data_IF_256330365686
#
_entry.id   IF_256330365686
#
_cell.length_a   1.000
_cell.length_b   1.000
_cell.length_c   1.000
_cell.angle_alpha   90.00
_cell.angle_beta   90.00
_cell.angle_gamma   90.00
#
_symmetry.space_group_name_H-M   'P 1'
#
loop_
_entity.id
_entity.type
_entity.pdbx_description
1 polymer ?
#
# COMPACT_ATOMS: atom_id res chain seq x y z
N UNK A 1 -6.35 0.78 -0.66
CA UNK A 1 -6.83 -0.80 -1.92
C UNK A 1 -7.70 -1.16 -0.92
N UNK A 2 -8.63 -2.15 -1.75
CA UNK A 2 -9.59 -2.62 -1.21
C UNK A 2 -9.57 -4.21 -0.96
N UNK A 3 -9.62 -4.57 0.35
CA UNK A 3 -9.79 -6.24 1.19
C UNK A 3 -10.28 -6.56 0.51
N UNK A 4 -10.57 -8.15 0.50
CA UNK A 4 -11.57 -8.99 -0.22
C UNK A 4 -12.75 -9.36 1.85
N UNK A 5 -11.61 -9.17 2.72
CA UNK A 5 -12.21 -8.92 3.71
C UNK A 5 -13.27 -8.47 3.85
N UNK A 6 -14.54 -8.65 4.70
CA UNK A 6 -15.76 -8.08 5.42
C UNK A 6 -15.32 -6.82 5.89
N UNK A 7 -15.87 -5.75 6.44
CA UNK A 7 -15.38 -4.78 7.36
C UNK A 7 -15.05 -5.38 8.75
N UNK A 8 -14.19 -4.65 9.62
CA UNK A 8 -13.63 -5.19 10.68
C UNK A 8 -14.80 -4.14 11.81
N UNK A 9 -15.43 -5.10 12.86
CA UNK A 9 -16.29 -5.08 13.62
C UNK A 9 -15.45 -4.38 14.83
N UNK A 10 -14.05 -4.90 15.15
CA UNK A 10 -13.32 -4.77 16.65
C UNK A 10 -12.27 -5.60 16.38
N UNK A 11 -11.66 -5.92 17.32
CA UNK A 11 -10.34 -6.43 18.08
C UNK A 11 -10.34 -7.46 19.54
N UNK A 12 -9.58 -8.22 19.22
CA UNK A 12 -9.68 -9.11 20.09
C UNK A 12 -8.16 -9.69 20.59
N UNK A 13 -7.56 -9.69 21.40
CA UNK A 13 -5.99 -9.75 21.79
C UNK A 13 -5.49 -9.58 20.32
N UNK A 14 -5.32 -8.58 19.81
CA UNK A 14 -4.73 -7.59 19.17
C UNK A 14 -5.24 -8.45 17.19
N UNK A 15 -6.33 -9.24 16.85
CA UNK A 15 -6.85 -9.83 16.24
C UNK A 15 -8.36 -9.25 15.89
N UNK A 16 -8.24 -9.06 14.26
CA UNK A 16 -9.71 -8.27 14.37
C UNK A 16 -10.28 -9.66 14.20
N UNK A 17 -11.61 -8.67 14.24
CA UNK A 17 -13.17 -9.79 14.37
C UNK A 17 -13.97 -9.05 12.96
N UNK A 18 -14.22 -9.87 12.07
CA UNK A 18 -15.15 -9.21 10.74
C UNK A 18 -16.52 -9.18 11.07
N UNK A 19 -16.93 -8.12 10.65
CA UNK A 19 -18.71 -8.24 10.82
C UNK A 19 -19.48 -9.35 9.79
N UNK A 20 -20.25 -9.95 10.88
CA UNK A 20 -21.14 -11.00 9.75
C UNK A 20 -22.36 -9.95 9.18
N UNK A 21 -22.47 -9.29 9.80
CA UNK A 21 -23.97 -8.38 9.32
C UNK A 21 -23.27 -6.85 8.40
N UNK A 22 -23.03 -7.29 6.61
CA UNK A 22 -22.39 -6.28 6.03
C UNK A 22 -24.00 -5.42 5.14
N UNK A 23 -23.46 -4.43 5.02
CA UNK A 23 -24.30 -3.50 4.66
C UNK A 23 -24.79 -4.01 3.00
N UNK A 24 -25.60 -3.88 2.43
CA UNK A 24 -25.73 -4.10 1.34
C UNK A 24 -24.95 -3.26 -0.11
N UNK A 25 -24.56 -2.30 0.28
CA UNK A 25 -23.36 -1.32 -0.26
C UNK A 25 -22.31 -2.36 -0.17
N UNK A 26 -21.84 -2.60 0.55
CA UNK A 26 -20.70 -3.15 0.52
C UNK A 26 -20.50 -4.77 0.28
N UNK A 27 -21.61 -5.12 0.31
CA UNK A 27 -21.64 -6.71 -0.28
C UNK A 27 -21.36 -6.79 -1.79
N UNK A 28 -21.93 -6.06 -2.86
CA UNK A 28 -21.54 -5.89 -4.15
C UNK A 28 -20.25 -6.02 -3.90
N UNK A 29 -19.53 -5.10 -3.38
CA UNK A 29 -17.69 -5.08 -3.20
C UNK A 29 -16.95 -6.23 -2.90
N UNK A 30 -17.91 -7.13 -1.87
CA UNK A 30 -17.17 -8.41 -1.76
C UNK A 30 -17.36 -9.43 -3.19
N UNK A 31 -18.61 -9.23 -3.29
CA UNK A 31 -19.24 -10.14 -4.89
C UNK A 31 -18.11 -10.06 -6.03
N UNK A 32 -17.68 -8.72 -6.25
CA UNK A 32 -16.88 -8.87 -7.54
C UNK A 32 -15.39 -9.10 -7.11
N UNK A 33 -14.59 -8.67 -5.45
CA UNK A 33 -13.48 -9.23 -5.26
C UNK A 33 -12.76 -10.32 -5.87
N UNK A 34 -13.37 -11.13 -5.95
CA UNK A 34 -12.53 -12.06 -6.48
C UNK A 34 -11.82 -11.81 -8.06
N UNK A 35 -12.70 -11.53 -8.83
CA UNK A 35 -12.78 -11.17 -10.47
C UNK A 35 -11.92 -9.96 -10.60
N UNK A 36 -12.22 -8.71 -9.59
CA UNK A 36 -10.67 -7.84 -9.29
C UNK A 36 -9.44 -8.92 -8.88
N UNK A 37 -9.45 -9.41 -8.30
CA UNK A 37 -8.27 -9.78 -7.26
C UNK A 37 -7.42 -10.68 -9.16
N UNK A 38 -8.35 -11.44 -9.78
CA UNK A 38 -7.95 -12.15 -10.94
C UNK A 38 -7.61 -11.95 -12.11
N UNK A 39 -7.77 -10.10 -12.28
CA UNK A 39 -7.62 -9.06 -13.25
C UNK A 39 -6.37 -8.53 -12.52
N UNK A 40 -6.06 -8.58 -11.70
CA UNK A 40 -4.75 -7.68 -11.20
C UNK A 40 -3.92 -8.77 -11.31
N UNK A 41 -4.22 -10.06 -11.37
CA UNK A 41 -2.88 -11.18 -11.58
C UNK A 41 -2.98 -11.39 -12.87
N UNK A 42 -4.03 -11.20 -13.00
CA UNK A 42 -3.67 -11.23 -15.10
C UNK A 42 -2.54 -10.33 -15.77
N UNK A 43 -3.14 -8.90 -15.19
CA UNK A 43 -2.39 -7.86 -15.70
C UNK A 43 -0.97 -7.65 -14.84
N UNK A 44 -0.71 -8.27 -13.70
CA UNK A 44 0.72 -8.65 -13.40
C UNK A 44 1.35 -9.45 -14.60
N UNK A 45 0.73 -10.66 -14.81
CA UNK A 45 1.22 -11.95 -16.09
C UNK A 45 1.30 -10.91 -16.64
N UNK A 46 0.95 -10.18 -17.33
CA UNK A 46 1.19 -9.10 -18.77
C UNK A 46 1.99 -8.44 -18.96
N UNK A 47 1.95 -7.22 -17.52
CA UNK A 47 3.20 -6.63 -17.49
C UNK A 47 4.61 -7.41 -17.18
N UNK A 48 4.78 -8.75 -16.60
CA UNK A 48 5.73 -9.49 -16.37
C UNK A 48 6.26 -9.99 -17.94
N UNK A 49 4.87 -10.43 -18.37
CA UNK A 49 5.56 -10.98 -20.11
C UNK A 49 6.40 -9.82 -20.84
N UNK A 50 6.13 -8.96 -20.84
CA UNK A 50 6.71 -7.74 -21.68
C UNK A 50 7.49 -7.28 -20.65
N UNK A 51 7.96 -6.89 -19.69
CA UNK A 51 9.07 -6.30 -18.93
C UNK A 51 9.98 -7.18 -18.19
N UNK A 52 9.34 -8.54 -17.61
CA UNK A 52 10.15 -9.16 -16.73
C UNK A 52 11.55 -9.45 -17.17
N UNK A 53 11.90 -9.22 -18.08
CA UNK A 53 13.42 -9.68 -18.57
C UNK A 53 14.26 -8.38 -18.04
N UNK A 54 13.50 -6.55 -17.93
CA UNK A 54 13.98 -5.69 -17.29
C UNK A 54 13.53 -5.76 -15.93
N UNK A 55 12.81 -6.51 -15.08
CA UNK A 55 12.85 -6.31 -13.74
C UNK A 55 14.13 -7.07 -13.41
N UNK A 56 14.74 -5.73 -12.41
CA UNK A 56 15.80 -6.37 -11.64
C UNK A 56 15.19 -7.21 -10.71
N UNK A 57 16.24 -8.64 -10.69
CA UNK A 57 16.02 -9.73 -9.73
C UNK A 57 16.92 -9.19 -8.40
N UNK A 58 15.70 -9.06 -7.51
CA UNK A 58 15.68 -8.92 -6.28
C UNK A 58 16.57 -9.91 -5.62
N UNK A 59 17.92 -9.71 -5.09
CA UNK A 59 18.83 -10.48 -4.09
C UNK A 59 17.68 -10.88 -3.12
N UNK A 60 17.67 -12.76 -2.75
CA UNK A 60 16.24 -13.46 -1.81
C UNK A 60 16.21 -12.78 -0.58
N UNK A 61 17.04 -12.17 -0.07
CA UNK A 61 17.68 -11.16 0.69
C UNK A 61 17.12 -9.84 0.70
N UNK A 62 16.70 -9.43 -0.25
CA UNK A 62 16.45 -7.71 -0.71
C UNK A 62 15.61 -7.43 0.31
N UNK A 63 14.01 -8.26 0.53
CA UNK A 63 12.90 -7.17 1.41
C UNK A 63 13.53 -8.17 2.98
N UNK A 64 14.43 -8.63 3.39
CA UNK A 64 14.70 -8.45 4.64
C UNK A 64 15.74 -7.83 5.09
N UNK A 65 16.86 -7.55 4.03
CA UNK A 65 17.71 -5.84 3.99
C UNK A 65 16.80 -4.75 4.19
N UNK A 66 15.99 -4.62 3.27
CA UNK A 66 15.19 -3.18 3.50
C UNK A 66 14.25 -3.01 4.74
N UNK A 67 13.95 -4.23 5.22
CA UNK A 67 13.12 -4.64 6.57
C UNK A 67 14.30 -3.93 7.78
N UNK A 68 15.21 -4.90 8.09
CA UNK A 68 16.60 -4.67 8.35
C UNK A 68 16.88 -2.84 8.32
N UNK A 69 17.24 -2.60 7.58
CA UNK A 69 17.14 -1.23 6.61
C UNK A 69 16.19 -0.21 7.83
N UNK A 70 14.97 -0.36 7.54
CA UNK A 70 13.51 0.34 8.32
C UNK A 70 13.64 0.18 9.85
N UNK A 71 14.48 -0.81 10.40
CA UNK A 71 14.01 -0.91 11.89
C UNK A 71 15.71 -1.02 12.61
N UNK A 72 16.58 -0.47 11.89
CA UNK A 72 18.11 -0.52 12.35
C UNK A 72 18.20 0.35 13.53
N UNK A 73 17.75 1.68 13.37
CA UNK A 73 18.12 2.58 14.60
C UNK A 73 16.56 2.40 15.59
N UNK A 74 15.43 1.60 15.68
CA UNK A 74 14.52 1.41 16.54
C UNK A 74 15.44 0.30 18.02
N UNK A 75 14.64 1.52 19.35
CA UNK A 75 15.16 0.17 20.16
C UNK A 75 14.35 -0.87 20.35
N UNK A 76 14.88 -1.79 21.22
CA UNK A 76 14.33 -3.22 21.19
C UNK A 76 12.86 -2.82 21.87
N UNK A 77 12.31 -1.83 22.50
CA UNK A 77 10.91 -1.95 22.51
C UNK A 77 10.49 -1.55 21.18
N UNK A 78 10.52 -0.53 20.31
CA UNK A 78 9.92 -0.11 19.43
C UNK A 78 10.15 -1.35 18.15
N UNK A 79 10.81 -2.29 18.22
CA UNK A 79 10.54 -3.29 17.60
C UNK A 79 9.54 -4.07 17.92
N UNK A 80 9.45 -4.18 19.10
CA UNK A 80 8.99 -5.71 20.08
C UNK A 80 7.32 -4.40 19.56
N UNK A 81 6.85 -3.44 19.45
CA UNK A 81 5.66 -2.96 19.40
C UNK A 81 5.28 -2.93 17.75
N UNK A 82 6.36 -2.80 16.76
CA UNK A 82 6.44 -3.01 15.28
C UNK A 82 5.84 -4.40 14.83
N UNK A 83 6.62 -5.07 15.64
CA UNK A 83 5.65 -6.65 15.35
C UNK A 83 4.39 -7.02 15.75
N UNK A 84 3.90 -5.79 16.83
CA UNK A 84 2.70 -6.19 17.11
C UNK A 84 1.50 -5.05 15.96
N UNK A 85 2.41 -4.62 15.02
CA UNK A 85 1.55 -3.69 14.70
C UNK A 85 1.12 -4.43 13.02
N UNK A 86 1.21 -6.25 13.13
CA UNK A 86 1.10 -6.82 12.19
C UNK A 86 -0.38 -6.69 11.33
N UNK A 87 -1.17 -5.64 11.87
CA UNK A 87 -2.61 -5.09 11.04
C UNK A 87 -2.96 -3.54 11.05
N UNK A 88 -2.43 -3.40 10.25
CA UNK A 88 -2.61 -1.47 9.90
C UNK A 88 -3.96 -1.88 9.21
N UNK A 89 -4.86 -2.08 9.88
CA UNK A 89 -6.17 -2.58 9.09
C UNK A 89 -6.90 -1.24 9.51
N UNK A 90 -6.53 -0.05 8.77
CA UNK A 90 -7.68 1.19 9.29
C UNK A 90 -9.05 1.39 9.44
N UNK A 91 -9.50 1.32 10.58
CA UNK A 91 -10.86 1.48 10.85
C UNK A 91 -11.67 2.23 10.11
N UNK A 92 -11.00 3.50 9.26
CA UNK A 92 -11.48 4.44 8.69
C UNK A 92 -11.65 4.36 7.13
N UNK A 93 -11.80 3.25 6.81
CA UNK A 93 -11.88 2.72 5.59
C UNK A 93 -12.95 2.90 4.98
N UNK A 94 -14.30 3.40 6.22
CA UNK A 94 -15.42 4.37 5.49
C UNK A 94 -15.43 5.84 5.80
N UNK A 95 -14.23 6.49 5.96
CA UNK A 95 -13.60 7.83 6.00
C UNK A 95 -12.46 8.11 5.11
N UNK A 96 -13.35 8.24 3.92
CA UNK A 96 -12.50 8.69 2.43
C UNK A 96 -11.94 10.19 3.38
N UNK A 97 -11.02 10.49 4.09
CA UNK A 97 -9.96 11.67 4.10
C UNK A 97 -9.54 12.19 2.33
N UNK A 98 -10.73 12.64 2.11
CA UNK A 98 -9.93 13.62 1.08
C UNK A 98 -8.53 13.94 1.43
N UNK A 99 -8.13 14.20 0.45
CA UNK A 99 -6.40 14.55 1.34
C UNK A 99 -6.83 16.14 1.19
N UNK A 100 -6.79 16.33 2.12
CA UNK A 100 -6.85 18.28 2.37
C UNK A 100 -5.89 19.26 2.17
N UNK A 101 -5.54 19.42 1.11
CA UNK A 101 -4.67 20.26 0.48
C UNK A 101 -4.53 21.22 1.13
N UNK A 102 -3.77 21.28 1.99
CA UNK A 102 -3.35 22.84 2.97
C UNK A 102 -3.04 23.54 2.29
N UNK A 103 -3.01 24.89 1.77
CA UNK A 103 -2.26 25.76 0.90
C UNK A 103 -0.57 25.95 1.17
N UNK A 104 -0.24 25.64 2.75
CA UNK A 104 1.35 24.97 3.16
C UNK A 104 1.82 23.96 2.47
N UNK A 105 0.95 22.82 2.02
CA UNK A 105 1.52 21.71 1.02
C UNK A 105 1.96 21.63 -0.49
N UNK A 106 1.08 22.50 -0.86
CA UNK A 106 1.52 23.20 -2.58
C UNK A 106 3.03 23.61 -2.87
N UNK A 107 3.41 24.12 -2.28
CA UNK A 107 4.93 24.62 -2.25
C UNK A 107 5.64 23.46 -2.45
N UNK A 108 6.22 22.79 -1.77
CA UNK A 108 6.88 21.53 -1.76
C UNK A 108 6.49 21.17 -2.99
N UNK A 109 4.92 20.57 -3.33
CA UNK A 109 4.86 19.53 -3.89
C UNK A 109 5.00 20.40 -5.66
N UNK A 110 4.20 21.51 -5.78
CA UNK A 110 4.39 22.38 -7.28
C UNK A 110 6.65 22.25 -7.41
N UNK A 111 7.26 22.44 -6.16
CA UNK A 111 8.74 22.71 -6.58
C UNK A 111 9.32 20.75 -6.44
N UNK A 112 8.90 19.79 -6.22
CA UNK A 112 9.05 18.36 -6.72
C UNK A 112 8.65 17.95 -7.38
N UNK A 113 7.37 18.77 -8.98
CA UNK A 113 6.99 18.63 -10.07
C UNK A 113 7.83 19.43 -10.93
N UNK A 114 8.56 20.11 -10.58
CA UNK A 114 9.24 20.56 -11.40
C UNK A 114 10.62 20.29 -11.06
N UNK A 115 11.38 19.80 -10.45
CA UNK A 115 12.71 18.88 -10.04
C UNK A 115 12.26 17.50 -11.08
N UNK A 116 11.31 17.17 -10.71
CA UNK A 116 11.06 15.82 -11.62
C UNK A 116 10.75 16.04 -13.02
N UNK A 117 10.55 17.23 -13.51
CA UNK A 117 10.20 17.35 -14.58
C UNK A 117 11.58 17.77 -15.72
N UNK A 118 12.42 18.00 -14.26
CA UNK A 118 14.11 19.03 -15.34
C UNK A 118 14.84 17.38 -14.91
N UNK A 119 14.37 16.79 -14.29
CA UNK A 119 15.46 15.53 -14.19
C UNK A 119 15.04 14.60 -15.25
N UNK A 120 13.84 14.50 -15.54
CA UNK A 120 13.15 13.99 -16.91
C UNK A 120 13.47 14.43 -18.05
N UNK A 121 13.63 15.10 -17.75
CA UNK A 121 14.41 16.15 -19.93
C UNK A 121 15.76 16.10 -19.62
N UNK A 122 16.88 16.14 -18.64
CA UNK A 122 18.13 15.93 -18.82
C UNK A 122 18.28 14.23 -18.73
N UNK A 123 17.72 13.44 -18.68
CA UNK A 123 17.93 11.79 -18.55
C UNK A 123 17.50 11.49 -20.56
N UNK A 124 16.52 12.59 -20.84
CA UNK A 124 15.96 12.17 -22.32
C UNK A 124 17.43 13.29 -23.57
N UNK A 125 18.24 14.24 -22.89
CA UNK A 125 19.15 14.37 -23.52
C UNK A 125 20.46 13.93 -23.18
N UNK A 126 20.83 13.54 -22.52
CA UNK A 126 22.11 12.38 -22.04
C UNK A 126 21.63 11.18 -22.57
#
# INVERSE_FOLDING_TARGET
MSSPESPVSGMVDGQPFFSEDVPEEERFRLEIMNSVIEGEDEYARYVRSIFGKFVPRLRSNAPEKWIESLTKNRTKEEREHLSKLFWASDPSHSEYHGIVFSPKDAVPFILKKIDDHYVSLRRRIE
#
